data_IF_681158897564
#
_entry.id   IF_681158897564
#
_cell.length_a   1.000
_cell.length_b   1.000
_cell.length_c   1.000
_cell.angle_alpha   90.00
_cell.angle_beta   90.00
_cell.angle_gamma   90.00
#
_symmetry.space_group_name_H-M   'P 1'
#
loop_
_entity.id
_entity.type
_entity.pdbx_description
1 polymer ?
#
# COMPACT_ATOMS: atom_id res chain seq x y z
N UNK A 1 9.81 12.66 -53.90
CA UNK A 1 8.86 13.48 -53.21
C UNK A 1 8.40 12.90 -51.96
N UNK A 2 7.18 11.72 -52.12
CA UNK A 2 7.01 10.78 -51.16
C UNK A 2 8.43 10.44 -50.07
N UNK A 3 9.58 9.80 -50.43
CA UNK A 3 10.46 9.29 -49.89
C UNK A 3 11.39 10.03 -49.11
N UNK A 4 11.41 11.53 -49.56
CA UNK A 4 12.28 12.40 -48.59
C UNK A 4 11.12 12.80 -47.70
N UNK A 5 9.80 12.73 -47.33
CA UNK A 5 9.17 13.23 -46.07
C UNK A 5 9.45 11.80 -45.19
N UNK A 6 9.29 10.54 -45.53
CA UNK A 6 9.31 9.81 -44.42
C UNK A 6 10.77 9.29 -43.75
N UNK A 7 11.85 10.18 -44.54
CA UNK A 7 13.33 10.42 -44.32
C UNK A 7 13.50 11.40 -43.28
N UNK A 8 12.87 11.89 -43.26
CA UNK A 8 12.15 13.28 -42.30
C UNK A 8 11.46 13.04 -41.31
N UNK A 9 10.64 12.30 -41.37
CA UNK A 9 9.75 11.90 -40.03
C UNK A 9 10.62 11.19 -39.16
N UNK A 10 11.44 9.93 -39.70
CA UNK A 10 12.28 8.65 -39.16
C UNK A 10 13.53 9.72 -38.38
N UNK A 11 14.48 10.78 -39.02
CA UNK A 11 15.17 11.37 -38.29
C UNK A 11 14.79 12.54 -37.43
N UNK A 12 13.43 13.15 -37.60
CA UNK A 12 12.76 13.84 -36.20
C UNK A 12 12.70 12.99 -35.06
N UNK A 13 12.10 11.25 -35.48
CA UNK A 13 11.88 10.51 -33.97
C UNK A 13 12.93 9.85 -33.60
N UNK A 14 14.13 9.74 -34.76
CA UNK A 14 15.10 9.12 -34.08
C UNK A 14 15.95 10.11 -33.19
N UNK A 15 16.09 11.13 -32.96
CA UNK A 15 16.68 12.41 -32.40
C UNK A 15 15.72 12.70 -31.01
N UNK A 16 14.92 12.59 -31.05
CA UNK A 16 14.31 11.54 -29.11
C UNK A 16 15.28 10.95 -28.78
N UNK A 17 15.42 10.79 -27.25
CA UNK A 17 16.14 10.34 -26.78
C UNK A 17 15.12 8.67 -26.38
N UNK A 18 15.15 7.74 -26.62
CA UNK A 18 14.37 6.51 -26.50
C UNK A 18 14.01 6.36 -25.30
N UNK A 19 12.88 6.60 -24.67
CA UNK A 19 12.45 6.70 -23.52
C UNK A 19 12.39 5.08 -23.03
N UNK A 20 13.20 4.66 -21.73
CA UNK A 20 13.48 3.60 -21.33
C UNK A 20 12.09 2.15 -21.72
N UNK A 21 12.23 1.09 -21.61
CA UNK A 21 10.77 0.61 -21.63
C UNK A 21 10.31 0.10 -20.48
N UNK A 22 10.69 0.19 -19.15
CA UNK A 22 10.68 0.06 -17.90
C UNK A 22 9.14 1.33 -17.47
N UNK A 23 10.06 3.00 -18.03
CA UNK A 23 9.19 3.72 -17.72
C UNK A 23 7.76 4.01 -18.70
N UNK A 24 7.96 3.43 -19.87
CA UNK A 24 6.96 3.18 -20.69
C UNK A 24 5.78 2.42 -20.11
N UNK A 25 6.29 1.46 -19.73
CA UNK A 25 5.70 -0.01 -18.79
C UNK A 25 4.57 0.47 -17.59
N UNK A 26 5.70 1.23 -17.09
CA UNK A 26 4.84 2.01 -15.57
C UNK A 26 4.19 2.80 -16.00
N UNK A 27 4.18 3.86 -17.07
CA UNK A 27 3.44 4.59 -17.39
C UNK A 27 2.09 4.00 -18.31
N UNK A 28 2.03 3.13 -18.70
CA UNK A 28 0.52 2.41 -19.28
C UNK A 28 0.28 1.49 -18.13
N UNK A 29 0.90 0.76 -17.11
CA UNK A 29 0.34 0.44 -15.98
C UNK A 29 -0.86 1.20 -15.03
N UNK A 30 0.00 2.29 -14.96
CA UNK A 30 -0.66 3.39 -14.48
C UNK A 30 -1.89 4.30 -14.87
N UNK A 31 -1.77 4.43 -16.39
CA UNK A 31 -3.17 4.69 -17.11
C UNK A 31 -4.19 3.49 -17.37
N UNK A 32 -3.64 2.19 -17.73
CA UNK A 32 -4.97 1.46 -17.59
C UNK A 32 -5.54 1.21 -16.34
N UNK A 33 -4.28 1.09 -15.37
CA UNK A 33 -5.02 1.22 -13.65
C UNK A 33 -6.10 2.30 -13.42
N UNK A 34 -5.83 3.40 -13.85
CA UNK A 34 -6.95 4.09 -13.19
C UNK A 34 -7.80 4.81 -14.14
N UNK A 35 -7.90 4.21 -15.37
CA UNK A 35 -8.97 3.88 -15.94
C UNK A 35 -9.74 2.46 -15.42
N UNK A 36 -9.06 1.70 -15.17
CA UNK A 36 -10.21 0.45 -14.56
C UNK A 36 -10.73 0.82 -13.21
N UNK A 37 -10.01 1.54 -12.50
CA UNK A 37 -10.62 2.23 -10.75
C UNK A 37 -11.29 3.36 -11.44
N UNK A 38 -11.53 4.10 -12.24
CA UNK A 38 -11.98 4.93 -12.57
C UNK A 38 -13.58 5.27 -12.83
N UNK A 39 -13.70 3.64 -13.64
CA UNK A 39 -14.97 3.37 -14.42
C UNK A 39 -16.20 3.52 -12.75
N UNK A 40 -17.01 3.82 -13.10
CA UNK A 40 -18.24 4.23 -12.17
C UNK A 40 -17.70 4.22 -10.44
N UNK A 41 -16.81 5.33 -10.48
CA UNK A 41 -16.04 5.68 -8.86
C UNK A 41 -17.46 5.79 -8.30
N UNK A 42 -18.37 6.90 -8.88
CA UNK A 42 -19.48 7.60 -7.83
C UNK A 42 -20.25 6.94 -7.09
N UNK A 43 -20.46 5.44 -8.15
CA UNK A 43 -21.36 4.75 -7.42
C UNK A 43 -20.94 3.49 -6.17
N UNK A 44 -21.60 3.77 -5.40
CA UNK A 44 -23.20 3.93 -5.24
C UNK A 44 -22.47 5.31 -4.22
N UNK A 45 -23.75 6.47 -4.67
CA UNK A 45 -23.23 7.63 -4.43
C UNK A 45 -23.88 7.92 -2.31
N UNK A 46 -23.81 6.80 -1.66
CA UNK A 46 -23.87 6.72 -0.35
C UNK A 46 -22.35 6.70 0.06
N UNK A 47 -22.62 7.10 1.48
CA UNK A 47 -21.29 6.59 2.34
C UNK A 47 -21.01 5.18 2.84
N UNK A 48 -20.29 4.65 2.54
CA UNK A 48 -20.13 2.88 2.80
C UNK A 48 -19.25 2.45 4.00
N UNK A 49 -19.54 1.67 4.92
CA UNK A 49 -18.68 1.19 5.87
C UNK A 49 -17.80 2.67 6.79
N UNK A 50 -16.81 2.69 6.75
CA UNK A 50 -15.83 3.68 7.15
C UNK A 50 -15.54 5.06 6.61
N UNK A 51 -16.38 5.09 5.44
CA UNK A 51 -16.42 6.10 4.48
C UNK A 51 -17.50 6.92 5.75
N UNK A 52 -18.20 6.40 6.51
CA UNK A 52 -19.47 7.19 7.43
C UNK A 52 -18.53 7.74 8.02
N UNK A 53 -17.38 7.54 8.52
CA UNK A 53 -16.22 8.26 9.67
C UNK A 53 -15.02 9.01 8.87
N UNK A 54 -14.81 8.76 8.05
CA UNK A 54 -13.20 9.05 7.24
C UNK A 54 -13.31 10.37 6.59
N UNK A 55 -14.81 10.35 5.13
CA UNK A 55 -15.25 11.38 4.95
C UNK A 55 -15.78 12.47 5.40
N UNK A 56 -16.76 12.24 6.86
CA UNK A 56 -16.84 13.58 7.67
C UNK A 56 -15.92 14.29 8.26
N UNK A 57 -14.54 13.28 8.80
CA UNK A 57 -13.48 14.16 9.39
C UNK A 57 -12.69 14.62 8.11
N UNK A 58 -12.36 13.52 7.03
CA UNK A 58 -11.98 14.82 6.52
C UNK A 58 -12.55 16.15 5.74
N UNK A 59 -13.87 16.61 5.61
CA UNK A 59 -14.53 17.68 6.00
C UNK A 59 -14.21 18.79 6.68
N UNK A 60 -14.62 18.05 8.41
CA UNK A 60 -14.07 18.55 9.30
C UNK A 60 -12.51 18.89 9.40
N UNK A 61 -12.03 18.85 8.97
CA UNK A 61 -10.19 18.74 8.77
C UNK A 61 -10.58 19.87 7.60
N UNK A 62 -11.11 20.36 6.53
CA UNK A 62 -11.23 21.39 5.68
C UNK A 62 -11.66 22.23 6.45
N UNK A 63 -12.76 22.52 7.23
CA UNK A 63 -13.29 23.31 7.85
C UNK A 63 -12.80 23.93 9.16
N UNK A 64 -11.45 23.28 9.56
CA UNK A 64 -10.91 23.70 10.95
C UNK A 64 -11.36 23.36 12.15
N UNK A 65 -12.69 22.37 11.77
CA UNK A 65 -12.88 21.96 13.33
C UNK A 65 -12.75 20.82 14.02
N UNK A 66 -11.43 20.21 13.94
CA UNK A 66 -10.90 19.04 14.75
C UNK A 66 -11.07 18.22 13.41
N UNK A 67 -10.40 17.40 14.43
CA UNK A 67 -10.73 15.64 13.84
C UNK A 67 -12.11 14.62 14.74
N UNK A 68 -13.01 14.03 14.46
CA UNK A 68 -13.67 13.50 14.99
C UNK A 68 -13.73 11.94 15.24
N UNK A 69 -12.57 11.64 14.25
CA UNK A 69 -12.31 10.09 14.14
C UNK A 69 -10.68 10.18 14.66
N UNK A 70 -10.07 10.45 16.30
CA UNK A 70 -8.82 10.81 16.40
C UNK A 70 -8.30 9.35 16.85
N UNK A 71 -9.32 7.91 16.48
CA UNK A 71 -9.05 6.69 16.17
C UNK A 71 -7.39 6.35 15.32
N UNK A 72 -7.67 6.95 14.38
CA UNK A 72 -6.53 7.00 13.49
C UNK A 72 -5.85 8.40 13.06
N UNK A 73 -4.25 8.72 12.83
CA UNK A 73 -3.74 9.85 12.66
C UNK A 73 -4.09 10.62 11.38
N UNK A 74 -4.40 11.52 11.04
CA UNK A 74 -4.69 12.55 10.15
C UNK A 74 -4.74 12.22 8.99
N UNK A 75 -3.27 11.72 8.40
CA UNK A 75 -2.97 12.13 7.15
C UNK A 75 -4.18 11.50 6.25
N UNK A 76 -3.97 10.03 6.29
CA UNK A 76 -5.27 9.69 5.38
C UNK A 76 -6.51 10.02 4.96
N UNK A 77 -7.10 11.05 6.57
CA UNK A 77 -7.78 12.36 6.30
C UNK A 77 -8.29 13.15 5.15
N UNK A 78 -6.71 13.66 5.60
CA UNK A 78 -6.41 14.80 4.67
C UNK A 78 -6.20 14.57 3.61
N UNK A 79 -5.38 13.63 2.76
CA UNK A 79 -5.66 12.88 1.47
C UNK A 79 -7.03 12.71 1.04
N UNK A 80 -7.94 12.50 1.58
CA UNK A 80 -9.54 12.27 1.13
C UNK A 80 -9.64 13.39 1.56
N UNK A 81 -9.67 14.36 2.07
CA UNK A 81 -9.87 16.01 2.36
C UNK A 81 -9.09 16.73 0.81
N UNK A 82 -8.20 16.61 0.34
CA UNK A 82 -7.65 16.82 -0.88
C UNK A 82 -9.04 16.63 -2.36
N UNK A 83 -9.27 15.43 -2.49
CA UNK A 83 -10.30 14.98 -3.15
C UNK A 83 -11.67 15.79 -3.36
N UNK A 84 -12.41 16.25 -2.11
CA UNK A 84 -13.11 16.93 -1.41
C UNK A 84 -13.05 18.57 -2.19
N UNK A 85 -11.69 18.89 -2.12
CA UNK A 85 -11.26 19.91 -2.18
C UNK A 85 -11.65 20.76 -3.95
N UNK A 86 -11.21 19.56 -4.63
CA UNK A 86 -11.47 19.71 -5.41
C UNK A 86 -12.51 18.72 -6.57
N UNK A 87 -13.33 18.20 -6.22
CA UNK A 87 -14.96 17.71 -6.81
C UNK A 87 -16.04 17.47 -5.98
N UNK A 88 -15.74 18.50 -4.91
CA UNK A 88 -17.19 18.87 -3.71
C UNK A 88 -16.64 17.05 -2.74
N UNK A 89 -17.73 18.11 -1.62
CA UNK A 89 -18.27 16.71 -0.83
C UNK A 89 -19.46 15.60 -1.27
N UNK A 90 -19.07 14.74 -2.16
CA UNK A 90 -19.64 13.89 -3.12
C UNK A 90 -18.80 12.58 -2.76
N UNK A 91 -19.62 11.37 -3.60
CA UNK A 91 -19.03 9.95 -4.01
C UNK A 91 -17.42 10.11 -4.68
N UNK A 92 -17.43 11.01 -6.17
CA UNK A 92 -16.44 11.16 -6.42
C UNK A 92 -15.21 11.84 -5.52
N UNK A 93 -15.44 12.86 -4.86
CA UNK A 93 -14.44 13.54 -3.90
C UNK A 93 -13.70 12.74 -2.58
N UNK A 94 -14.34 11.85 -2.21
CA UNK A 94 -14.06 11.26 -0.80
C UNK A 94 -13.67 9.77 -1.93
N UNK A 95 -13.80 9.52 -2.73
CA UNK A 95 -13.10 8.34 -3.32
C UNK A 95 -11.96 8.62 -4.19
N UNK A 96 -11.70 9.68 -5.08
CA UNK A 96 -10.81 9.67 -6.10
C UNK A 96 -9.01 9.70 -5.13
N UNK A 97 -9.03 9.80 -4.07
CA UNK A 97 -7.86 10.25 -3.94
C UNK A 97 -7.59 8.40 -3.70
N UNK A 98 -8.22 7.88 -3.36
CA UNK A 98 -7.92 6.50 -2.89
C UNK A 98 -7.72 5.62 -4.30
N UNK A 99 -8.26 6.08 -5.72
CA UNK A 99 -8.32 5.14 -6.34
C UNK A 99 -7.45 5.93 -7.24
N UNK A 100 -6.47 6.73 -6.91
CA UNK A 100 -5.19 7.66 -8.01
C UNK A 100 -3.95 6.51 -7.24
N UNK A 101 -4.18 6.83 -5.69
CA UNK A 101 -3.11 6.12 -4.59
C UNK A 101 -2.98 4.43 -5.15
N UNK A 102 -4.14 4.38 -5.18
CA UNK A 102 -4.18 2.72 -5.46
C UNK A 102 -3.81 2.46 -6.52
N UNK A 103 -3.94 3.34 -8.02
CA UNK A 103 -3.44 3.38 -9.07
C UNK A 103 -1.84 3.35 -9.26
N UNK A 104 -1.14 4.36 -8.40
CA UNK A 104 0.05 4.36 -8.55
C UNK A 104 1.10 3.28 -7.40
N UNK A 105 -0.14 2.55 -6.60
CA UNK A 105 1.06 0.90 -6.39
C UNK A 105 1.10 0.74 -7.29
N UNK A 106 0.85 -0.03 -8.53
CA UNK A 106 0.76 -0.95 -9.74
C UNK A 106 2.57 -0.88 -10.12
N UNK A 107 2.77 0.82 -10.46
CA UNK A 107 4.28 0.88 -11.45
C UNK A 107 4.85 0.66 -10.04
N UNK A 108 4.67 1.08 -8.51
CA UNK A 108 5.13 0.83 -7.66
C UNK A 108 6.17 -0.30 -7.07
N UNK A 109 5.09 -1.24 -7.57
CA UNK A 109 5.18 -2.63 -7.30
C UNK A 109 5.69 -3.31 -8.31
N UNK A 110 5.83 -2.66 -9.70
CA UNK A 110 6.35 -3.42 -11.10
C UNK A 110 7.77 -2.91 -10.85
N UNK A 111 8.43 -1.47 -10.50
CA UNK A 111 9.51 -0.68 -10.28
C UNK A 111 10.25 -1.88 -9.03
N UNK A 112 9.43 -2.42 -8.44
CA UNK A 112 10.32 -3.35 -7.04
C UNK A 112 10.41 -4.44 -7.67
N UNK A 113 9.41 -4.88 -8.11
CA UNK A 113 9.62 -6.81 -8.79
C UNK A 113 10.79 -6.77 -10.13
N UNK A 114 10.84 -5.72 -10.52
CA UNK A 114 12.09 -5.33 -11.68
C UNK A 114 13.43 -5.67 -11.17
N UNK A 115 13.80 -4.49 -9.99
CA UNK A 115 14.59 -4.59 -9.16
C UNK A 115 14.94 -6.18 -8.54
N UNK A 116 14.23 -6.40 -7.87
CA UNK A 116 14.84 -7.27 -6.84
C UNK A 116 14.68 -8.92 -7.58
N UNK A 117 13.94 -8.93 -8.90
CA UNK A 117 13.68 -10.07 -9.28
C UNK A 117 14.02 -10.34 -11.01
N UNK A 118 13.01 -10.63 -11.66
CA UNK A 118 13.27 -9.82 -13.55
C UNK A 118 12.21 -9.07 -13.64
N UNK A 119 11.50 -9.01 -15.01
CA UNK A 119 10.49 -8.34 -16.05
C UNK A 119 8.87 -9.42 -15.91
N UNK A 120 9.57 -10.78 -16.30
CA UNK A 120 8.67 -11.28 -16.25
C UNK A 120 7.89 -11.54 -14.85
N UNK A 121 8.46 -11.54 -13.90
CA UNK A 121 8.05 -11.62 -12.12
C UNK A 121 7.28 -10.06 -11.54
N UNK A 122 7.78 -8.88 -12.10
CA UNK A 122 7.37 -8.09 -12.40
C UNK A 122 5.71 -7.40 -12.98
N UNK A 123 6.27 -7.76 -14.21
CA UNK A 123 4.55 -7.66 -15.33
C UNK A 123 3.37 -8.87 -13.87
N UNK A 124 3.79 -9.74 -14.12
CA UNK A 124 2.99 -10.69 -13.37
C UNK A 124 1.98 -10.24 -12.48
N UNK A 125 3.02 -9.80 -11.32
CA UNK A 125 2.34 -9.49 -10.13
C UNK A 125 1.86 -8.18 -10.45
N UNK A 126 2.39 -7.35 -11.26
CA UNK A 126 1.45 -5.76 -11.45
C UNK A 126 0.28 -6.11 -11.99
N UNK A 127 0.24 -7.16 -13.07
CA UNK A 127 -1.29 -7.75 -13.42
C UNK A 127 -2.39 -8.67 -12.53
N UNK A 128 -1.50 -8.90 -11.86
CA UNK A 128 -2.45 -9.78 -11.06
C UNK A 128 -2.73 -8.57 -9.33
N UNK A 129 -2.36 -7.49 -9.10
CA UNK A 129 -2.30 -6.61 -8.57
C UNK A 129 -3.71 -5.38 -8.79
N UNK A 130 -3.33 -5.25 -10.36
CA UNK A 130 -4.78 -4.81 -11.00
C UNK A 130 -5.95 -5.18 -11.17
N UNK A 131 -6.02 -6.58 -11.23
CA UNK A 131 -7.46 -7.70 -10.99
C UNK A 131 -7.66 -8.04 -9.65
N UNK A 132 -6.38 -7.48 -8.35
CA UNK A 132 -6.57 -8.15 -7.17
C UNK A 132 -8.17 -7.36 -6.41
N UNK A 133 -8.97 -8.59 -5.97
CA UNK A 133 -10.09 -8.23 -5.40
C UNK A 133 -10.48 -7.06 -4.33
N UNK A 134 -9.12 -7.23 -3.36
CA UNK A 134 -8.93 -6.50 -2.43
C UNK A 134 -8.48 -5.07 -2.85
N UNK A 135 -7.10 -5.21 -3.73
CA UNK A 135 -6.82 -3.70 -3.78
C UNK A 135 -7.68 -2.87 -4.47
N UNK A 136 -8.50 -3.73 -5.52
CA UNK A 136 -9.43 -3.20 -6.24
C UNK A 136 -10.51 -2.62 -5.72
N UNK A 137 -11.14 -3.25 -4.53
CA UNK A 137 -12.18 -2.62 -3.84
C UNK A 137 -11.93 -1.69 -3.39
N UNK A 138 -10.55 -1.71 -1.99
CA UNK A 138 -9.92 -0.97 -1.01
C UNK A 138 -9.73 0.75 -1.51
N UNK A 139 -9.54 0.35 -2.59
CA UNK A 139 -8.81 1.87 -3.78
C UNK A 139 -9.85 2.55 -3.93
N UNK A 140 -11.24 2.03 -4.19
CA UNK A 140 -12.50 2.73 -4.92
C UNK A 140 -13.77 3.47 -3.71
N UNK A 141 -13.12 2.86 -2.45
CA UNK A 141 -13.77 3.11 -1.42
C UNK A 141 -12.77 3.94 -0.45
N UNK A 142 -13.35 5.10 0.33
CA UNK A 142 -12.48 6.36 1.11
C UNK A 142 -11.92 5.75 1.99
N UNK A 143 -11.19 4.40 1.77
CA UNK A 143 -10.61 3.40 3.21
C UNK A 143 -8.82 4.26 3.13
N UNK A 144 -8.43 4.38 4.65
CA UNK A 144 -7.15 4.62 4.77
C UNK A 144 -5.89 3.95 4.25
N UNK A 145 -6.43 2.24 4.31
CA UNK A 145 -5.73 1.28 3.74
C UNK A 145 -5.12 1.50 2.87
N UNK A 146 -5.02 1.95 1.41
CA UNK A 146 -4.39 2.36 0.21
C UNK A 146 -3.78 3.32 -0.10
N UNK A 147 -3.88 4.10 1.30
CA UNK A 147 -2.65 5.02 0.96
C UNK A 147 -1.87 4.55 2.08
N UNK A 148 -2.15 3.53 3.27
CA UNK A 148 -1.08 2.85 4.07
C UNK A 148 -0.54 2.04 3.04
N UNK A 149 -1.18 0.94 1.88
CA UNK A 149 -0.17 0.35 1.36
C UNK A 149 0.36 0.89 -0.17
N UNK A 150 0.17 1.95 -0.22
CA UNK A 150 0.88 3.15 -1.21
C UNK A 150 2.80 3.55 -0.58
N UNK A 151 2.18 4.23 0.60
CA UNK A 151 3.55 4.82 1.47
C UNK A 151 4.15 3.26 1.83
N UNK A 152 3.99 2.64 2.40
CA UNK A 152 4.46 0.74 2.70
C UNK A 152 5.60 0.68 1.67
N UNK A 153 4.42 0.29 0.61
CA UNK A 153 5.04 -0.12 -0.87
C UNK A 153 6.57 0.99 -0.95
N UNK A 154 6.33 2.45 -1.17
CA UNK A 154 7.31 3.38 -1.50
C UNK A 154 8.32 3.65 -0.39
N UNK A 155 8.41 3.27 0.25
CA UNK A 155 9.41 2.89 1.62
C UNK A 155 10.25 1.43 1.02
N UNK A 156 9.61 0.30 0.48
CA UNK A 156 10.35 -0.49 0.23
C UNK A 156 11.21 -0.48 -0.80
N UNK A 157 10.55 0.12 -1.78
CA UNK A 157 10.97 0.38 -3.20
C UNK A 157 12.37 1.24 -2.72
N UNK A 158 12.17 2.22 -1.95
CA UNK A 158 13.36 3.91 -2.15
C UNK A 158 14.19 2.47 -1.29
N UNK A 159 14.17 2.24 -0.18
CA UNK A 159 15.60 1.58 0.22
C UNK A 159 15.83 0.27 -0.70
N UNK A 160 15.60 -0.20 -1.49
CA UNK A 160 15.73 -1.52 -2.35
C UNK A 160 16.78 -0.58 -3.50
N UNK A 161 16.36 0.85 -3.66
CA UNK A 161 17.40 1.59 -4.62
C UNK A 161 18.07 2.66 -4.02
N UNK A 162 18.58 2.07 -2.45
CA UNK A 162 20.16 2.17 -1.63
C UNK A 162 19.07 3.93 -1.54
N UNK A 163 18.29 4.16 -1.08
CA UNK A 163 17.49 5.35 -0.77
C UNK A 163 16.89 5.49 0.12
N UNK A 164 17.81 5.49 1.77
CA UNK A 164 17.22 5.79 3.05
C UNK A 164 16.07 6.31 3.46
N UNK A 165 16.83 7.58 3.27
CA UNK A 165 15.90 8.75 4.03
C UNK A 165 14.41 9.04 3.07
N UNK A 166 14.33 8.64 1.86
CA UNK A 166 13.32 8.68 1.22
C UNK A 166 12.27 7.16 1.72
N UNK A 167 12.76 6.02 1.94
CA UNK A 167 12.13 5.39 2.85
C UNK A 167 11.40 5.47 4.08
N UNK A 168 12.52 6.58 4.61
CA UNK A 168 12.24 7.13 5.63
C UNK A 168 10.73 8.25 6.27
N UNK A 169 10.82 8.74 4.83
CA UNK A 169 9.75 10.14 4.76
C UNK A 169 8.88 9.01 4.36
N UNK A 170 8.62 7.87 3.71
CA UNK A 170 7.71 7.19 2.93
C UNK A 170 7.31 6.56 4.27
N UNK A 171 8.01 5.47 5.21
CA UNK A 171 7.23 5.39 6.83
C UNK A 171 6.74 6.06 7.54
N UNK A 172 7.15 7.29 7.79
CA UNK A 172 7.06 8.23 8.46
C UNK A 172 5.23 8.12 7.78
N UNK A 173 5.08 9.01 6.63
CA UNK A 173 3.44 9.16 6.15
C UNK A 173 2.97 7.58 6.51
N UNK A 174 3.75 6.46 6.21
CA UNK A 174 2.77 5.45 6.50
C UNK A 174 2.22 5.05 7.71
N UNK A 175 3.07 5.92 8.77
CA UNK A 175 2.75 5.79 10.45
C UNK A 175 2.02 6.74 10.61
N UNK A 176 1.78 8.13 9.62
CA UNK A 176 0.69 8.96 9.90
C UNK A 176 -0.56 8.38 8.98
N UNK A 177 -0.97 7.88 8.32
CA UNK A 177 -1.91 7.04 7.86
C UNK A 177 -3.00 6.59 8.88
N UNK A 178 -1.74 5.47 9.20
CA UNK A 178 -2.14 4.33 10.37
C UNK A 178 -1.11 3.97 11.06
N UNK A 179 -1.35 3.67 12.34
CA UNK A 179 -0.25 3.38 13.40
C UNK A 179 0.65 2.16 13.14
N UNK A 180 -0.11 1.00 12.58
CA UNK A 180 0.12 -0.14 11.63
C UNK A 180 1.25 0.48 10.97
N UNK A 181 1.57 1.22 10.32
CA UNK A 181 2.67 1.76 9.39
C UNK A 181 3.88 1.45 9.79
N UNK A 182 3.89 1.31 11.11
CA UNK A 182 5.21 1.36 12.40
C UNK A 182 5.48 -0.02 12.02
N UNK A 183 5.33 -1.26 11.68
CA UNK A 183 5.41 -2.41 11.45
C UNK A 183 6.45 -2.15 10.12
N UNK A 184 6.14 -1.82 8.99
CA UNK A 184 6.73 -1.71 7.99
C UNK A 184 8.72 -0.76 8.39
N UNK A 185 8.42 0.03 9.29
CA UNK A 185 9.81 0.48 9.74
C UNK A 185 10.65 -1.15 10.41
N UNK A 186 9.90 -1.46 11.52
CA UNK A 186 10.67 -2.90 11.67
C UNK A 186 11.57 -3.62 10.94
N UNK A 187 10.77 -3.91 9.97
CA UNK A 187 10.91 -4.65 8.17
C UNK A 187 12.35 -3.95 7.45
N UNK A 188 11.78 -1.72 7.27
CA UNK A 188 13.45 -1.98 6.75
C UNK A 188 14.53 -1.52 7.22
N UNK A 189 14.38 -1.54 8.73
CA UNK A 189 15.65 -2.03 9.58
C UNK A 189 16.53 -2.54 9.96
N UNK A 190 15.22 -4.01 9.84
CA UNK A 190 15.66 -5.04 9.38
C UNK A 190 16.96 -5.59 8.15
N UNK A 191 16.42 -5.04 7.35
CA UNK A 191 17.01 -4.94 6.21
C UNK A 191 18.34 -3.97 6.29
N UNK A 192 18.39 -2.83 6.65
CA UNK A 192 19.47 -2.41 6.82
C UNK A 192 20.32 -2.75 7.58
N UNK A 193 19.90 -3.72 8.95
CA UNK A 193 20.77 -4.32 9.75
C UNK A 193 21.71 -5.80 9.07
N UNK A 194 20.67 -6.46 8.57
CA UNK A 194 21.10 -7.43 7.36
C UNK A 194 22.18 -6.98 6.52
N UNK A 195 22.17 -6.36 5.45
CA UNK A 195 22.94 -5.89 4.80
C UNK A 195 24.49 -5.03 5.36
N UNK A 196 24.26 -4.87 6.12
CA UNK A 196 25.42 -4.06 7.58
C UNK A 196 25.67 -2.66 6.95
N UNK A 197 24.46 -1.81 6.50
CA UNK A 197 24.31 -0.66 6.64
C UNK A 197 23.80 0.03 8.03
N UNK A 198 23.87 -0.43 8.78
CA UNK A 198 23.29 -0.16 10.55
C UNK A 198 24.19 1.74 10.60
N UNK A 199 25.16 2.02 10.44
CA UNK A 199 25.43 3.75 10.25
C UNK A 199 24.20 4.46 9.45
N UNK A 200 23.33 4.06 8.82
CA UNK A 200 22.08 4.81 8.16
C UNK A 200 20.73 4.76 8.85
N UNK A 201 20.69 3.68 9.62
CA UNK A 201 19.52 3.20 10.80
C UNK A 201 18.96 4.51 11.48
N UNK A 202 19.89 5.80 12.42
CA UNK A 202 19.89 6.36 13.02
C UNK A 202 19.02 7.38 12.32
N UNK A 203 19.46 7.67 11.23
CA UNK A 203 19.45 8.88 9.91
C UNK A 203 17.76 8.22 9.02
N UNK A 204 17.48 7.47 9.48
CA UNK A 204 16.34 6.95 8.27
C UNK A 204 15.35 7.14 9.35
N UNK A 205 15.43 6.26 10.95
CA UNK A 205 15.00 6.60 12.20
C UNK A 205 14.62 8.12 12.47
N UNK A 206 15.20 8.92 12.51
CA UNK A 206 15.11 10.30 12.89
C UNK A 206 14.39 10.89 11.85
N UNK A 207 14.21 10.57 10.17
CA UNK A 207 13.46 10.83 9.18
C UNK A 207 12.32 10.32 9.45
N UNK A 208 12.02 9.44 9.70
CA UNK A 208 10.41 8.82 9.64
C UNK A 208 9.91 9.35 11.30
N UNK A 209 10.43 9.43 12.43
CA UNK A 209 10.24 10.60 13.10
C UNK A 209 9.71 11.65 12.89
N UNK A 210 10.45 12.42 12.10
CA UNK A 210 10.20 14.11 11.63
C UNK A 210 9.11 13.94 10.87
N UNK A 211 8.97 13.03 9.67
CA UNK A 211 8.04 12.97 9.15
C UNK A 211 6.51 12.40 9.51
N UNK A 212 6.71 11.52 10.62
CA UNK A 212 5.79 11.58 11.76
C UNK A 212 4.60 12.14 12.15
N UNK A 213 5.71 13.32 12.64
CA UNK A 213 5.17 14.38 13.69
C UNK A 213 4.94 15.52 13.07
N UNK A 214 5.12 15.66 11.60
CA UNK A 214 4.94 16.54 10.66
C UNK A 214 3.64 16.24 9.95
N UNK A 215 3.38 14.94 10.01
CA UNK A 215 2.03 14.79 9.56
C UNK A 215 0.70 14.83 10.45
N UNK A 216 1.11 14.87 11.64
CA UNK A 216 0.37 15.55 12.91
C UNK A 216 -0.03 17.12 12.79
N UNK A 217 0.98 17.46 12.06
CA UNK A 217 0.88 19.05 12.78
C UNK A 217 -0.42 19.80 12.42
N UNK A 218 -1.44 19.55 11.22
CA UNK A 218 -2.51 20.03 10.76
C UNK A 218 -3.58 19.77 12.00
N UNK A 219 -3.33 18.51 12.87
CA UNK A 219 -4.49 18.11 13.94
C UNK A 219 -3.94 18.86 15.57
N UNK A 220 -2.82 18.69 15.25
CA UNK A 220 -1.70 19.23 16.53
C UNK A 220 -1.72 21.02 17.06
N UNK A 221 -2.13 21.40 15.48
CA UNK A 221 -2.55 23.24 15.73
C UNK A 221 -3.81 23.24 15.80
N UNK A 222 -4.83 22.80 15.66
CA UNK A 222 -6.13 22.63 15.86
C UNK A 222 -6.99 22.35 17.31
N UNK A 223 -6.09 21.62 18.14
CA UNK A 223 -6.44 21.54 19.13
C UNK A 223 -5.37 22.00 20.58
N UNK A 224 -5.91 22.24 21.85
CA UNK A 224 -5.12 22.32 22.65
C UNK A 224 -4.36 21.34 22.70
N UNK A 225 -2.90 22.04 23.39
CA UNK A 225 -1.56 20.29 23.80
C UNK A 225 -2.44 19.36 24.23
N UNK A 226 -2.83 19.62 25.40
CA UNK A 226 -3.29 18.26 26.22
C UNK A 226 -4.55 17.55 25.63
N UNK A 227 -5.63 18.11 25.24
CA UNK A 227 -6.86 16.80 24.29
C UNK A 227 -5.79 16.36 23.26
N UNK A 228 -4.99 16.93 21.88
CA UNK A 228 -4.23 16.58 21.58
C UNK A 228 -3.34 15.28 21.95
N UNK A 229 -2.96 15.34 22.77
CA UNK A 229 -1.65 14.02 23.58
C UNK A 229 -2.73 13.02 24.50
N UNK A 230 -3.98 13.65 24.66
CA UNK A 230 -4.56 12.13 25.26
C UNK A 230 -5.43 11.88 24.17
N UNK A 231 -5.72 12.53 23.23
CA UNK A 231 -6.28 11.78 21.87
C UNK A 231 -5.38 10.69 21.16
N UNK A 232 -4.10 11.19 21.32
CA UNK A 232 -2.83 10.52 20.47
C UNK A 232 -2.73 8.75 21.51
N UNK A 233 -2.63 9.22 22.93
CA UNK A 233 -2.87 7.87 23.70
C UNK A 233 -3.85 6.93 23.58
N UNK A 234 -5.02 7.77 24.03
CA UNK A 234 -6.27 7.00 23.24
C UNK A 234 -6.07 6.01 21.91
N UNK A 235 -5.55 6.81 21.19
CA UNK A 235 -5.49 5.98 19.58
C UNK A 235 -4.23 5.05 19.82
N UNK A 236 -3.62 4.92 20.62
CA UNK A 236 -2.67 3.86 20.60
C UNK A 236 -3.03 3.11 21.64
N UNK A 237 -3.41 3.21 22.82
CA UNK A 237 -4.72 2.05 23.64
C UNK A 237 -4.97 1.40 22.82
N UNK A 238 -6.33 2.33 22.15
CA UNK A 238 -7.32 1.23 21.66
C UNK A 238 -6.85 0.57 20.16
N UNK A 239 -5.63 0.82 19.92
CA UNK A 239 -5.21 -0.11 18.92
C UNK A 239 -4.57 -1.03 19.67
N UNK A 240 -3.71 -1.31 20.59
CA UNK A 240 -3.19 -2.07 21.75
C UNK A 240 -3.83 -3.12 22.41
N UNK A 241 -5.31 -2.34 22.42
CA UNK A 241 -6.68 -3.23 23.25
C UNK A 241 -7.89 -3.55 22.98
N UNK A 242 -8.17 -3.35 22.12
CA UNK A 242 -9.83 -3.15 21.22
C UNK A 242 -9.68 -5.22 21.20
N UNK A 243 -10.51 -5.40 22.42
CA UNK A 243 -11.49 -7.01 21.79
C UNK A 243 -12.62 -6.98 22.30
N UNK A 244 -13.25 -6.67 21.02
CA UNK A 244 -14.62 -6.73 21.21
C UNK A 244 -15.02 -7.84 19.58
N UNK A 245 -16.25 -8.54 19.85
CA UNK A 245 -16.51 -9.72 19.25
C UNK A 245 -16.95 -8.78 18.08
N UNK A 246 -16.96 -9.21 16.96
CA UNK A 246 -17.49 -8.61 15.77
C UNK A 246 -17.76 -9.95 14.76
N UNK A 247 -18.86 -9.94 13.82
CA UNK A 247 -19.38 -11.01 13.05
C UNK A 247 -18.91 -11.21 11.58
N UNK A 248 -17.97 -10.26 11.71
CA UNK A 248 -17.26 -10.44 10.14
C UNK A 248 -15.72 -10.38 10.80
N UNK A 249 -15.23 -10.27 11.85
CA UNK A 249 -13.88 -10.34 12.61
C UNK A 249 -13.43 -11.83 11.87
N UNK A 250 -11.89 -11.26 11.75
CA UNK A 250 -11.05 -12.17 10.47
C UNK A 250 -9.71 -12.39 11.54
N UNK A 251 -9.07 -13.22 11.79
CA UNK A 251 -7.35 -13.64 11.98
C UNK A 251 -6.35 -13.85 10.96
N UNK A 252 -5.58 -13.47 11.15
CA UNK A 252 -4.62 -13.46 10.16
C UNK A 252 -4.52 -14.48 9.64
N UNK A 253 -4.51 -15.92 10.24
CA UNK A 253 -4.04 -17.28 9.54
C UNK A 253 -5.34 -17.23 8.79
N UNK A 254 -6.22 -16.58 8.20
CA UNK A 254 -7.31 -16.84 7.24
C UNK A 254 -7.41 -15.83 6.47
N UNK A 255 -6.51 -14.49 6.27
CA UNK A 255 -6.21 -13.73 5.56
C UNK A 255 -5.88 -14.21 4.08
N UNK A 256 -4.82 -14.94 4.26
CA UNK A 256 -4.58 -15.60 2.64
C UNK A 256 -5.51 -16.38 1.99
N UNK A 257 -6.39 -17.03 2.69
CA UNK A 257 -7.38 -18.18 2.29
C UNK A 257 -9.09 -17.21 2.26
N UNK A 258 -8.91 -16.30 2.58
CA UNK A 258 -10.35 -15.59 2.70
C UNK A 258 -11.36 -16.38 3.28
N UNK A 259 -11.61 -16.63 4.63
CA UNK A 259 -12.22 -17.52 5.66
C UNK A 259 -13.07 -16.73 5.57
N UNK A 260 -12.81 -15.07 5.97
CA UNK A 260 -14.23 -14.07 6.11
C UNK A 260 -14.06 -13.40 5.63
N UNK A 261 -14.40 -13.14 4.56
CA UNK A 261 -14.51 -11.35 3.59
C UNK A 261 -15.25 -10.26 4.49
N UNK A 262 -14.72 -9.36 4.07
CA UNK A 262 -15.52 -8.08 5.14
C UNK A 262 -16.68 -7.33 3.82
N UNK A 263 -17.84 -7.30 4.24
CA UNK A 263 -18.73 -6.72 3.36
C UNK A 263 -18.42 -4.75 3.62
N UNK A 264 -18.82 -4.62 2.34
CA UNK A 264 -18.35 -2.87 2.39
C UNK A 264 -19.77 -2.69 1.96
N UNK A 265 -20.35 -2.74 0.97
CA UNK A 265 -22.32 -2.48 0.66
C UNK A 265 -22.85 -3.94 0.39
N UNK A 266 -23.79 -3.40 1.05
CA UNK A 266 -24.65 -4.32 0.71
C UNK A 266 -26.20 -3.43 0.50
N UNK A 267 -26.72 -2.99 -0.80
CA UNK A 267 -27.82 -2.77 -0.38
C UNK A 267 -28.36 -2.40 -2.33
N UNK A 268 -29.69 -2.53 -2.69
CA UNK A 268 -30.58 -2.12 -3.77
C UNK A 268 -29.84 -3.54 -4.92
N UNK A 269 -29.24 -4.80 -4.37
CA UNK A 269 -28.92 -6.12 -5.50
C UNK A 269 -27.14 -5.79 -5.22
N UNK A 270 -27.47 -4.70 -5.14
CA UNK A 270 -25.55 -4.25 -5.20
C UNK A 270 -24.57 -4.88 -3.83
N UNK A 271 -23.76 -5.99 -4.12
CA UNK A 271 -22.82 -6.50 -2.49
C UNK A 271 -21.21 -6.11 -3.29
N UNK A 272 -20.89 -5.36 -2.30
CA UNK A 272 -19.39 -5.08 -2.72
C UNK A 272 -18.70 -5.81 -1.32
N UNK A 273 -17.64 -6.61 -1.65
CA UNK A 273 -16.85 -7.49 -0.43
C UNK A 273 -15.65 -6.70 -0.40
N UNK A 274 -14.89 -6.47 0.49
CA UNK A 274 -12.94 -6.91 0.84
C UNK A 274 -12.89 -8.50 0.65
N UNK A 275 -12.41 -8.56 -0.42
CA UNK A 275 -12.01 -10.20 -0.55
C UNK A 275 -10.43 -10.46 -0.90
N UNK A 276 -9.65 -11.45 0.26
CA UNK A 276 -8.83 -12.16 -0.44
C UNK A 276 -8.57 -12.98 -1.86
N UNK A 277 -7.70 -13.14 -2.63
CA UNK A 277 -7.79 -13.99 -3.45
C UNK A 277 -7.48 -15.45 -2.75
N UNK A 278 -8.17 -16.49 -2.80
CA UNK A 278 -7.22 -17.69 -2.11
C UNK A 278 -6.56 -18.35 -2.59
N UNK A 279 -6.58 -18.28 -4.40
CA UNK A 279 -6.10 -19.23 -4.76
C UNK A 279 -4.50 -18.79 -5.38
N UNK A 280 -4.35 -17.78 -4.99
CA UNK A 280 -3.32 -16.63 -5.19
C UNK A 280 -2.25 -16.60 -3.74
N UNK A 281 -2.69 -16.26 -2.93
CA UNK A 281 -2.19 -15.66 -1.65
C UNK A 281 -1.48 -16.79 -1.43
N UNK A 282 -2.12 -17.68 -0.93
CA UNK A 282 -1.55 -18.84 -0.32
C UNK A 282 -0.15 -19.26 -1.27
N UNK A 283 0.06 -19.14 -2.49
CA UNK A 283 1.44 -19.27 -2.89
C UNK A 283 2.60 -18.38 -2.92
N UNK A 284 1.91 -17.47 -1.66
CA UNK A 284 3.39 -17.18 -1.23
C UNK A 284 4.28 -17.15 -0.32
N UNK A 285 4.01 -18.31 0.45
CA UNK A 285 3.80 -18.73 1.83
C UNK A 285 5.24 -20.11 1.24
N UNK A 286 5.24 -20.84 0.08
CA UNK A 286 6.35 -21.58 -0.20
C UNK A 286 7.39 -20.96 -0.84
N UNK A 287 7.11 -19.85 -1.62
CA UNK A 287 7.71 -18.46 -2.02
C UNK A 287 8.78 -17.79 -1.36
N UNK A 288 8.14 -17.49 -0.06
CA UNK A 288 8.86 -16.94 1.14
C UNK A 288 9.86 -18.12 1.32
N UNK A 289 9.29 -19.28 1.96
CA UNK A 289 10.50 -20.01 2.65
C UNK A 289 11.46 -20.28 1.83
N UNK A 290 11.19 -20.82 0.22
CA UNK A 290 12.14 -21.23 -0.61
C UNK A 290 13.25 -19.84 -0.35
N UNK A 291 13.22 -18.47 -0.62
CA UNK A 291 13.55 -17.28 -0.25
C UNK A 291 14.54 -17.35 1.33
N UNK A 292 13.53 -17.06 1.35
CA UNK A 292 14.12 -17.55 3.32
C UNK A 292 15.17 -18.27 3.72
N UNK A 293 14.55 -19.46 2.87
CA UNK A 293 15.82 -20.58 3.15
C UNK A 293 16.94 -20.64 2.47
N UNK A 294 17.08 -19.98 1.69
CA UNK A 294 18.48 -19.84 0.98
C UNK A 294 19.31 -18.37 0.94
N UNK A 295 18.00 -17.62 1.50
CA UNK A 295 19.32 -16.34 2.36
C UNK A 295 19.49 -17.12 3.45
N UNK A 296 19.18 -17.79 4.62
CA UNK A 296 19.60 -18.47 5.91
C UNK A 296 21.38 -19.17 5.65
N UNK A 297 21.10 -20.11 4.69
CA UNK A 297 21.78 -20.81 4.12
C UNK A 297 22.99 -20.28 3.59
N UNK A 298 22.81 -18.96 2.69
CA UNK A 298 23.77 -18.68 2.13
C UNK A 298 24.90 -17.68 3.37
N UNK A 299 23.84 -17.24 4.28
CA UNK A 299 24.23 -15.98 5.14
C UNK A 299 24.24 -14.56 4.52
N UNK A 300 23.85 -14.97 3.44
CA UNK A 300 23.35 -13.22 2.85
C UNK A 300 22.30 -12.28 2.40
N UNK A 301 22.78 -11.32 2.46
CA UNK A 301 20.78 -10.78 2.60
C UNK A 301 20.60 -9.92 1.09
N UNK A 302 20.42 -10.47 0.46
CA UNK A 302 20.00 -10.47 -1.03
C UNK A 302 18.98 -9.24 -1.29
N UNK A 303 18.90 -8.32 -2.44
CA UNK A 303 17.60 -7.68 -2.67
C UNK A 303 16.40 -8.54 -2.33
N UNK A 304 16.37 -9.84 -3.03
CA UNK A 304 14.79 -11.09 -2.41
C UNK A 304 14.93 -10.90 -0.78
N UNK A 305 15.72 -10.59 0.02
CA UNK A 305 15.51 -10.79 1.44
C UNK A 305 14.27 -9.67 1.74
N UNK A 306 14.91 -8.71 1.45
CA UNK A 306 13.98 -7.28 1.40
C UNK A 306 12.63 -7.55 1.44
N UNK A 307 12.05 -8.12 0.11
CA UNK A 307 10.71 -8.77 -0.01
C UNK A 307 10.00 -9.79 1.06
N UNK A 308 10.74 -10.91 1.76
CA UNK A 308 10.55 -11.51 3.07
C UNK A 308 10.22 -10.66 4.10
N UNK A 309 11.48 -9.87 4.69
CA UNK A 309 10.89 -8.97 5.50
C UNK A 309 9.81 -7.51 5.18
N UNK A 310 9.59 -7.70 4.12
CA UNK A 310 8.39 -6.37 4.04
C UNK A 310 6.97 -7.91 4.61
N UNK A 311 6.98 -8.82 3.53
CA UNK A 311 5.95 -9.59 3.93
C UNK A 311 5.84 -10.42 5.70
N UNK A 312 6.89 -10.88 5.80
CA UNK A 312 7.30 -10.70 7.60
C UNK A 312 6.93 -9.90 8.64
N UNK A 313 6.99 -8.72 8.16
CA UNK A 313 6.87 -7.43 9.21
C UNK A 313 5.10 -6.75 9.57
N UNK A 314 5.05 -6.66 7.66
CA UNK A 314 3.87 -6.23 7.53
C UNK A 314 2.59 -7.30 8.01
N UNK A 315 2.82 -8.57 7.45
CA UNK A 315 1.55 -9.43 7.65
C UNK A 315 2.06 -9.99 9.33
N UNK A 316 3.20 -10.74 9.42
CA UNK A 316 3.44 -11.54 10.10
C UNK A 316 3.52 -11.03 11.99
N UNK A 317 3.71 -9.53 12.25
CA UNK A 317 3.17 -9.05 13.23
C UNK A 317 2.17 -8.89 13.83
N UNK A 318 1.02 -9.21 12.80
CA UNK A 318 -0.10 -9.59 13.35
C UNK A 318 -0.66 -10.49 14.23
N UNK A 319 0.38 -11.57 13.83
CA UNK A 319 0.03 -12.77 14.93
C UNK A 319 0.94 -12.10 15.91
N UNK A 320 1.74 -11.36 16.44
CA UNK A 320 1.94 -11.19 17.58
C UNK A 320 1.03 -10.51 18.37
N UNK A 321 0.04 -9.73 17.66
CA UNK A 321 -0.97 -8.95 18.40
C UNK A 321 -2.01 -9.74 19.50
N UNK A 322 -2.51 -9.53 20.33
CA UNK A 322 -3.04 -10.67 20.98
C UNK A 322 -5.03 -10.27 20.88
N UNK A 323 -5.12 -9.56 19.91
CA UNK A 323 -6.57 -9.17 19.17
C UNK A 323 -7.47 -9.68 19.11
N UNK A 324 -8.38 -10.14 19.22
CA UNK A 324 -9.74 -10.75 18.57
C UNK A 324 -10.27 -10.02 17.64
N UNK A 325 -10.30 -8.73 17.49
CA UNK A 325 -10.96 -7.72 16.37
C UNK A 325 -10.11 -7.62 15.35
N UNK A 326 -9.82 -8.36 13.71
CA UNK A 326 -8.91 -7.68 13.33
C UNK A 326 -10.09 -8.19 11.73
N UNK A 327 -9.63 -7.54 10.44
CA UNK A 327 -10.40 -7.83 9.21
C UNK A 327 -9.18 -8.18 8.12
N UNK A 328 -10.04 -8.67 7.17
CA UNK A 328 -9.48 -8.95 5.88
C UNK A 328 -8.00 -7.31 5.05
N UNK A 329 -9.07 -6.74 5.44
CA UNK A 329 -8.20 -5.09 5.23
C UNK A 329 -6.75 -4.83 5.38
N UNK A 330 -6.57 -5.24 6.74
CA UNK A 330 -5.27 -4.81 7.00
C UNK A 330 -3.73 -5.83 6.43
N UNK A 331 -4.43 -6.84 5.70
CA UNK A 331 -3.53 -7.36 4.47
C UNK A 331 -3.04 -6.05 3.69
N UNK A 332 -3.83 -5.45 3.33
CA UNK A 332 -4.08 -4.97 1.91
C UNK A 332 -2.17 -4.07 1.66
N UNK A 333 -1.63 -3.76 3.27
CA UNK A 333 0.00 -2.95 2.72
C UNK A 333 0.94 -4.48 2.44
N UNK A 334 0.55 -5.34 2.42
CA UNK A 334 1.17 -6.66 2.28
C UNK A 334 0.86 -7.50 0.88
N UNK A 335 -0.43 -6.92 0.25
CA UNK A 335 -0.53 -7.98 -0.90
C UNK A 335 0.37 -7.21 -2.00
N UNK A 336 0.80 -5.98 -2.47
CA UNK A 336 2.14 -6.10 -3.52
C UNK A 336 3.08 -7.14 -3.37
N UNK A 337 3.46 -7.40 -1.84
CA UNK A 337 4.72 -8.26 -1.54
C UNK A 337 3.94 -9.71 -1.58
N UNK A 338 3.30 -10.36 -1.24
CA UNK A 338 2.19 -11.53 -1.65
C UNK A 338 2.29 -12.11 -2.95
N UNK A 339 1.62 -10.75 -3.69
CA UNK A 339 1.67 -10.78 -5.20
C UNK A 339 3.33 -11.02 -6.11
N UNK A 340 4.20 -10.24 -5.46
CA UNK A 340 5.63 -10.71 -5.92
C UNK A 340 5.96 -11.85 -5.49
N UNK A 341 5.76 -12.90 -3.99
CA UNK A 341 6.21 -13.49 -3.67
C UNK A 341 5.74 -14.97 -4.55
N UNK A 342 4.19 -14.92 -4.88
CA UNK A 342 3.75 -15.69 -5.77
C UNK A 342 4.13 -15.87 -7.13
N UNK A 343 4.08 -14.46 -7.61
CA UNK A 343 4.76 -14.20 -9.04
C UNK A 343 6.21 -15.20 -9.51
N UNK A 344 7.15 -14.77 -7.97
CA UNK A 344 8.05 -15.36 -8.44
C UNK A 344 7.81 -16.66 -8.33
N UNK A 345 7.50 -17.46 -7.64
CA UNK A 345 7.18 -18.83 -7.47
C UNK A 345 6.64 -19.31 -8.90
N UNK A 346 6.01 -18.65 -9.40
CA UNK A 346 4.80 -19.20 -10.72
C UNK A 346 6.04 -19.12 -12.06
N UNK A 347 6.88 -17.76 -11.76
CA UNK A 347 7.73 -17.80 -13.15
C UNK A 347 8.60 -18.87 -13.08
N UNK A 348 9.38 -19.12 -11.73
CA UNK A 348 9.96 -20.00 -11.18
C UNK A 348 9.68 -21.62 -11.83
N UNK A 349 8.55 -22.02 -11.57
CA UNK A 349 7.97 -23.25 -12.18
C UNK A 349 8.41 -23.37 -13.47
N UNK A 350 7.70 -22.45 -13.74
CA UNK A 350 7.71 -22.10 -15.65
C UNK A 350 8.99 -22.14 -16.28
N UNK A 351 10.18 -21.56 -15.73
CA UNK A 351 11.21 -21.66 -16.75
C UNK A 351 11.71 -22.87 -16.01
N UNK A 352 11.29 -23.75 -14.60
CA UNK A 352 12.22 -25.05 -14.62
C UNK A 352 11.69 -25.84 -15.79
N UNK A 353 10.27 -26.11 -15.71
CA UNK A 353 9.42 -26.72 -16.79
C UNK A 353 10.36 -26.78 -18.08
N UNK A 354 10.55 -25.31 -18.64
CA UNK A 354 11.07 -25.26 -20.38
C UNK A 354 12.60 -25.33 -20.26
N UNK A 355 13.37 -26.47 -19.16
CA UNK A 355 14.74 -26.42 -19.44
C UNK A 355 14.72 -27.98 -19.44
#
# INVERSE_FOLDING_TARGET
MRNAIISDVSRVFAAFPKCPMHVLTSVALLICTLIIRMVNLSNPPTLMVDEVYYAPAAKSLLEMNGDPNYVHPPLGKALIALGIVVFGYNSLGWRIAGAVAGSILIPVTYLFGRRVFSDPVAVLASALLIIDPLTHVMSRVAMLDVFLALFVAVAFLAVCYGRPYLSGIALGLASGVKLVGAFAVVGVSAYLICIRASGKLSGLLLVTLLTFMVSLLPVAVSLDSSPFINSFWFSVSWHLTLDSPHSYASPPAGWLVNIAPFPIYSASGLNITANANPFIYPLALPAAALLGYSALKRRDCQPSTLLILWFASVYGLFFALPRKTQFIFYLLPAVPAILLLASFGIVRVFTYLSE
#
